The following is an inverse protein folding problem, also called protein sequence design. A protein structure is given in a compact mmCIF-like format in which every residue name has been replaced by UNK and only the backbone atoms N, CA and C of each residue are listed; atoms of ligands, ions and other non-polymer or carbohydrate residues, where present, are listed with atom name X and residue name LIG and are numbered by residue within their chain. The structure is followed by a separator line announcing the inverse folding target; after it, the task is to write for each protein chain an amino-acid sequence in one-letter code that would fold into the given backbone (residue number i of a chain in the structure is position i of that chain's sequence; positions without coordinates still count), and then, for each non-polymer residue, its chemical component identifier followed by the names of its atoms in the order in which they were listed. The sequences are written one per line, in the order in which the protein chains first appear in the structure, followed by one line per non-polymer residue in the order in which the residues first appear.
data_IF_813682925581
#
_entry.id   IF_813682925581
#
_cell.length_a   1.000
_cell.length_b   1.000
_cell.length_c   1.000
_cell.angle_alpha   90.00
_cell.angle_beta   90.00
_cell.angle_gamma   90.00
#
_symmetry.space_group_name_H-M   'P 1'
#
loop_
_entity.id
_entity.type
_entity.pdbx_description
1 polymer ?
#
# COMPACT_ATOMS: atom_id res chain seq x y z
N UNK A 1 3.86 -10.51 17.68
CA UNK A 1 3.34 -10.07 18.92
C UNK A 1 1.59 -9.21 17.52
N UNK A 2 1.41 -10.35 16.87
CA UNK A 2 0.72 -9.18 15.62
C UNK A 2 -0.95 -8.65 16.66
N UNK A 3 -0.47 -6.91 16.05
CA UNK A 3 -1.52 -6.17 17.02
C UNK A 3 -2.77 -6.56 16.43
N UNK A 4 -3.82 -6.80 17.84
CA UNK A 4 -5.14 -7.26 17.62
C UNK A 4 -5.55 -6.45 16.59
N UNK A 5 -5.42 -5.18 16.26
CA UNK A 5 -5.93 -3.64 15.68
C UNK A 5 -5.86 -4.12 14.09
N UNK A 6 -4.29 -4.85 14.08
CA UNK A 6 -4.40 -4.95 12.41
C UNK A 6 -5.57 -6.34 11.66
N UNK A 7 -5.53 -7.58 12.58
CA UNK A 7 -6.02 -8.51 12.33
C UNK A 7 -7.73 -8.55 12.31
N UNK A 8 -8.29 -7.29 13.06
CA UNK A 8 -9.65 -6.68 13.46
C UNK A 8 -10.26 -5.72 11.90
N UNK A 9 -8.78 -4.93 11.48
CA UNK A 9 -9.24 -4.34 10.56
C UNK A 9 -9.63 -4.68 9.21
N UNK A 10 -8.32 -5.65 8.93
CA UNK A 10 -8.57 -6.98 7.97
C UNK A 10 -10.25 -7.65 8.08
N UNK A 11 -10.33 -8.15 8.94
CA UNK A 11 -11.35 -9.10 9.09
C UNK A 11 -12.60 -8.37 9.07
N UNK A 12 -12.98 -6.92 9.51
CA UNK A 12 -14.52 -6.53 9.19
C UNK A 12 -14.61 -5.48 8.00
N UNK A 13 -12.98 -5.20 7.25
CA UNK A 13 -13.24 -4.60 5.78
C UNK A 13 -13.49 -5.86 5.14
N UNK A 14 -13.28 -7.59 5.07
CA UNK A 14 -13.69 -8.80 4.61
C UNK A 14 -15.40 -8.82 4.40
N UNK A 15 -15.94 -8.79 6.18
CA UNK A 15 -17.34 -8.66 6.66
C UNK A 15 -17.98 -7.86 5.10
N UNK A 16 -17.73 -6.32 5.06
CA UNK A 16 -17.98 -5.88 4.26
C UNK A 16 -17.65 -5.81 2.86
N UNK A 17 -16.76 -6.30 2.59
CA UNK A 17 -16.58 -6.88 1.11
C UNK A 17 -15.45 -5.48 0.49
N UNK A 18 -15.26 -4.60 1.81
CA UNK A 18 -14.11 -3.81 1.25
C UNK A 18 -12.46 -3.91 0.70
N UNK A 19 -12.06 -4.27 -0.13
CA UNK A 19 -10.99 -4.20 -0.53
C UNK A 19 -9.80 -3.47 0.27
N UNK A 20 -9.18 -4.41 0.82
CA UNK A 20 -8.25 -3.87 1.75
C UNK A 20 -6.58 -4.24 1.70
N UNK A 21 -5.45 -3.73 1.95
CA UNK A 21 -4.02 -4.03 1.23
C UNK A 21 -3.53 -3.36 2.49
N UNK A 22 -2.40 -4.32 3.11
CA UNK A 22 -1.08 -3.57 3.70
C UNK A 22 -0.30 -2.48 2.87
N UNK A 23 0.06 -1.31 3.04
CA UNK A 23 1.27 -0.47 2.57
C UNK A 23 1.93 0.13 3.41
N UNK A 24 3.34 0.58 2.90
CA UNK A 24 4.26 0.98 4.00
C UNK A 24 5.35 0.26 4.26
N UNK A 25 5.81 0.23 5.52
CA UNK A 25 6.90 -0.29 5.69
C UNK A 25 6.28 -1.92 6.02
N UNK A 26 5.66 -2.41 6.36
CA UNK A 26 4.75 -3.26 6.87
C UNK A 26 4.17 -4.34 5.71
N UNK A 27 4.24 -3.67 4.64
CA UNK A 27 4.68 -4.79 3.02
C UNK A 27 5.16 -5.11 2.63
N UNK A 28 6.78 -4.38 2.93
CA UNK A 28 7.36 -5.11 2.37
C UNK A 28 8.44 -6.60 2.50
N UNK A 29 7.99 -7.17 3.76
CA UNK A 29 8.69 -8.57 3.59
C UNK A 29 6.80 -9.70 2.73
N UNK A 30 6.12 -9.00 2.95
CA UNK A 30 5.64 -9.84 1.01
C UNK A 30 6.23 -9.56 0.04
N UNK A 31 7.24 -8.89 -0.33
CA UNK A 31 7.80 -8.83 -1.70
C UNK A 31 9.46 -9.17 -0.85
N UNK A 32 9.75 -10.17 -0.10
CA UNK A 32 10.39 -10.91 0.30
C UNK A 32 11.88 -9.74 0.29
N UNK A 33 11.82 -8.27 1.39
CA UNK A 33 12.50 -7.37 1.31
C UNK A 33 12.30 -6.93 3.52
N UNK A 34 12.80 -7.12 3.88
CA UNK A 34 13.03 -7.13 5.06
C UNK A 34 13.22 -5.71 5.72
N UNK A 35 11.90 -5.25 6.45
CA UNK A 35 11.95 -4.31 6.83
C UNK A 35 11.40 -4.03 8.54
N UNK A 36 11.96 -3.41 9.14
CA UNK A 36 11.58 -2.75 10.73
C UNK A 36 11.13 -1.94 10.80
N UNK A 37 9.91 -1.55 11.05
CA UNK A 37 8.52 -0.57 11.51
C UNK A 37 7.68 -0.98 12.69
N UNK A 38 7.28 -0.06 13.15
CA UNK A 38 5.98 -0.05 13.94
C UNK A 38 4.72 0.49 13.51
N UNK A 39 5.20 1.55 12.24
CA UNK A 39 4.01 2.26 11.42
C UNK A 39 3.19 0.83 10.78
N UNK A 40 1.81 1.05 10.99
CA UNK A 40 0.65 0.26 11.05
C UNK A 40 -0.04 0.77 9.44
N UNK A 41 0.46 1.12 8.41
CA UNK A 41 -0.46 1.38 7.48
C UNK A 41 -1.34 0.75 6.40
N UNK A 42 -2.56 0.95 6.27
CA UNK A 42 -3.59 -0.22 5.53
C UNK A 42 -4.04 1.46 4.56
N UNK A 43 -4.22 0.77 3.27
CA UNK A 43 -5.28 0.99 2.32
C UNK A 43 -6.17 0.60 1.97
N UNK A 44 -7.56 1.27 2.09
CA UNK A 44 -8.60 0.90 1.63
C UNK A 44 -9.29 1.02 1.08
N UNK A 45 -9.92 0.49 -0.20
CA UNK A 45 -11.13 0.97 -1.43
C UNK A 45 -12.31 0.71 -1.26
N UNK A 46 -13.05 2.24 -0.94
CA UNK A 46 -14.41 2.57 -0.31
C UNK A 46 -14.75 3.22 -1.65
N UNK A 47 -16.02 2.70 -1.68
CA UNK A 47 -17.38 3.66 -2.89
C UNK A 47 -17.86 4.28 -2.82
N UNK A 48 -18.08 4.37 -1.01
CA UNK A 48 -19.18 6.02 -0.60
C UNK A 48 -18.98 6.46 0.60
N UNK A 49 -19.70 7.28 1.23
CA UNK A 49 -19.41 7.68 2.95
C UNK A 49 -20.18 6.63 3.43
N UNK A 50 -21.19 6.40 3.18
CA UNK A 50 -22.16 5.11 3.94
C UNK A 50 -21.26 4.18 4.12
N UNK A 51 -20.68 3.62 3.43
CA UNK A 51 -19.63 2.46 3.16
C UNK A 51 -18.50 2.80 4.20
N UNK A 52 -18.01 3.85 4.41
CA UNK A 52 -16.82 4.67 5.21
C UNK A 52 -18.06 4.48 6.83
N UNK A 53 -18.83 4.70 6.70
CA UNK A 53 -19.77 5.06 8.20
C UNK A 53 -19.70 4.17 8.60
N UNK A 54 -19.91 3.04 8.03
CA UNK A 54 -20.45 1.61 8.29
C UNK A 54 -19.13 0.53 8.99
N UNK A 55 -17.95 1.03 8.39
CA UNK A 55 -16.57 0.23 8.37
C UNK A 55 -16.26 1.37 10.24
N UNK A 56 -16.51 2.41 10.07
CA UNK A 56 -16.26 3.08 11.46
C UNK A 56 -16.85 2.43 12.20
N UNK A 57 -18.28 2.44 12.13
CA UNK A 57 -19.25 1.80 12.84
C UNK A 57 -18.60 0.29 13.66
N UNK A 58 -18.27 -0.43 12.57
CA UNK A 58 -18.16 -1.73 12.57
C UNK A 58 -16.38 -2.01 13.48
N UNK A 59 -15.55 -0.94 13.46
CA UNK A 59 -14.30 -0.94 14.25
C UNK A 59 -14.77 -0.21 15.76
N UNK A 60 -15.64 0.72 15.56
CA UNK A 60 -15.98 1.35 17.07
C UNK A 60 -16.39 0.05 17.81
N UNK A 61 -17.19 -0.90 17.24
CA UNK A 61 -17.52 -2.16 18.23
C UNK A 61 -16.76 -3.38 18.60
N UNK A 62 -15.61 -2.99 17.91
CA UNK A 62 -14.28 -3.54 18.49
C UNK A 62 -13.31 -2.97 19.65
N UNK A 63 -13.95 -1.87 19.97
CA UNK A 63 -12.63 -0.59 20.52
C UNK A 63 -11.86 -0.31 19.58
N UNK A 64 -12.31 -0.05 18.32
CA UNK A 64 -10.86 0.80 17.53
C UNK A 64 -11.84 2.05 17.45
N UNK A 65 -11.27 3.02 17.76
CA UNK A 65 -11.72 4.45 17.32
C UNK A 65 -10.89 5.32 17.06
N UNK A 66 -11.55 6.25 15.61
CA UNK A 66 -11.16 7.54 15.73
C UNK A 66 -11.58 8.86 16.24
N UNK A 67 -10.49 9.37 16.12
CA UNK A 67 -10.71 11.16 16.73
C UNK A 67 -11.32 11.97 15.22
N UNK A 68 -10.96 11.59 14.26
CA UNK A 68 -11.33 12.65 13.08
C UNK A 68 -12.61 12.57 12.63
N UNK A 69 -13.17 12.93 11.76
CA UNK A 69 -14.24 12.78 11.43
C UNK A 69 -13.74 12.18 9.52
N UNK A 70 -13.79 11.21 9.07
CA UNK A 70 -13.04 10.74 7.87
C UNK A 70 -14.17 11.12 6.92
N UNK A 71 -13.55 11.62 5.96
CA UNK A 71 -14.58 11.51 4.66
C UNK A 71 -13.94 10.91 3.33
N UNK A 72 -14.60 10.55 2.15
CA UNK A 72 -13.99 10.40 1.72
C UNK A 72 -12.89 10.84 0.41
N UNK A 73 -13.22 12.56 0.61
CA UNK A 73 -12.11 13.19 0.05
C UNK A 73 -11.10 13.67 0.96
N UNK A 74 -10.63 12.66 1.74
CA UNK A 74 -9.60 12.48 2.33
C UNK A 74 -8.44 11.64 2.02
N UNK A 75 -7.27 11.60 1.95
CA UNK A 75 -6.39 10.29 1.86
C UNK A 75 -6.06 9.57 2.60
N UNK A 76 -6.33 9.86 4.07
CA UNK A 76 -6.30 9.15 4.98
C UNK A 76 -6.74 9.89 6.48
N UNK A 77 -7.01 8.57 7.08
CA UNK A 77 -7.21 8.70 8.87
C UNK A 77 -6.73 8.01 9.63
N UNK A 78 -6.58 8.06 11.28
CA UNK A 78 -5.68 7.34 12.37
C UNK A 78 -6.87 6.89 12.83
N UNK A 79 -6.40 5.64 13.14
CA UNK A 79 -7.44 4.78 14.01
C UNK A 79 -6.40 4.46 15.35
N UNK A 80 -7.13 3.84 16.77
CA UNK A 80 -7.09 3.84 17.48
C UNK A 80 -7.18 2.54 17.96
N UNK A 81 -6.69 1.47 18.08
CA UNK A 81 -7.32 0.19 19.09
C UNK A 81 -6.03 0.73 20.67
N UNK A 82 -6.73 -0.42 21.57
CA UNK A 82 -5.58 -0.56 22.78
C UNK A 82 -3.94 -0.35 23.12
N UNK A 83 -3.40 -0.55 22.34
CA UNK A 83 -2.00 -0.31 22.43
C UNK A 83 -1.44 -0.17 20.85
N UNK A 84 -1.90 0.32 20.29
CA UNK A 84 -1.66 0.44 18.75
C UNK A 84 -2.21 1.59 18.07
N UNK A 85 -1.89 2.11 17.10
CA UNK A 85 -2.90 3.15 15.80
C UNK A 85 -1.92 2.49 14.53
N UNK A 86 -3.12 2.78 14.11
CA UNK A 86 -3.07 2.50 12.20
C UNK A 86 -3.82 3.46 11.29
N UNK A 87 -2.73 3.92 10.50
CA UNK A 87 -3.16 4.78 9.57
C UNK A 87 -4.10 4.09 8.57
N UNK A 88 -5.34 4.79 8.14
CA UNK A 88 -6.26 4.09 7.04
C UNK A 88 -6.39 5.21 6.20
N UNK A 89 -5.60 4.38 5.26
CA UNK A 89 -5.69 4.94 3.34
C UNK A 89 -6.60 4.84 2.71
N UNK A 90 -7.09 6.09 2.12
CA UNK A 90 -8.36 5.86 1.22
C UNK A 90 -7.90 6.04 -0.12
N UNK A 91 -6.47 6.24 -0.55
CA UNK A 91 -6.13 6.13 -1.70
C UNK A 91 -4.51 5.17 -1.27
N UNK A 92 -3.88 4.35 -2.32
CA UNK A 92 -2.89 4.06 -2.60
C UNK A 92 -1.34 5.13 -1.81
N UNK A 93 -1.18 6.06 -2.17
CA UNK A 93 -0.47 7.25 -2.09
C UNK A 93 -1.01 8.48 -2.10
N UNK A 94 -0.61 9.70 -1.72
CA UNK A 94 -1.12 11.10 -2.08
C UNK A 94 -0.91 11.13 -4.29
N UNK A 95 -0.31 11.00 -4.57
CA UNK A 95 -0.12 10.87 -5.81
C UNK A 95 -1.22 10.44 -6.78
N UNK A 96 -1.69 9.20 -6.45
CA UNK A 96 -3.23 9.04 -7.55
C UNK A 96 -3.93 7.86 -6.68
N UNK A 97 -5.25 7.60 -7.22
CA UNK A 97 -6.13 6.99 -6.66
C UNK A 97 -6.25 5.51 -6.86
N UNK A 98 -7.12 4.48 -6.68
CA UNK A 98 -7.70 3.02 -6.71
C UNK A 98 -8.42 3.61 -8.20
N UNK A 99 -7.80 2.63 -9.00
CA UNK A 99 -8.16 2.14 -10.71
C UNK A 99 -8.76 0.48 -10.66
N UNK A 100 -9.68 0.18 -11.57
CA UNK A 100 -10.20 -1.33 -11.70
C UNK A 100 -8.61 -2.09 -11.70
N UNK A 101 -8.02 -1.92 -12.23
CA UNK A 101 -7.02 -2.83 -12.42
C UNK A 101 -6.13 -3.36 -10.96
N UNK A 102 -6.06 -2.18 -10.68
CA UNK A 102 -4.76 -2.16 -8.91
C UNK A 102 -5.66 -3.18 -8.41
N UNK A 103 -7.37 -3.04 -8.30
CA UNK A 103 -7.84 -3.87 -7.56
C UNK A 103 -8.21 -5.37 -7.58
N UNK A 104 -7.88 -5.27 -8.97
CA UNK A 104 -7.57 -6.92 -9.67
C UNK A 104 -6.50 -7.54 -9.28
N UNK A 105 -5.48 -6.79 -9.51
CA UNK A 105 -4.19 -7.39 -9.16
C UNK A 105 -4.09 -7.45 -7.32
N UNK A 106 -4.83 -7.41 -6.65
CA UNK A 106 -4.36 -7.30 -5.31
C UNK A 106 -3.76 -8.94 -5.24
N UNK A 107 -2.91 -9.48 -3.98
CA UNK A 107 -2.39 -9.85 -4.04
C UNK A 107 -2.59 -10.93 -2.60
N UNK A 108 -2.61 -11.89 -2.20
CA UNK A 108 -2.91 -12.68 -0.80
C UNK A 108 -1.59 -12.96 -0.35
N UNK A 109 -1.01 -12.05 0.58
CA UNK A 109 -0.03 -12.25 1.22
C UNK A 109 0.30 -13.36 2.57
N UNK A 110 -1.18 -13.26 2.98
CA UNK A 110 -1.39 -14.10 4.25
C UNK A 110 -2.50 -14.05 4.95
N UNK A 111 -3.28 -15.69 5.14
CA UNK A 111 -4.73 -15.50 5.57
C UNK A 111 -5.69 -14.33 4.54
N UNK A 112 -6.06 -13.61 5.50
CA UNK A 112 -6.51 -12.80 5.14
C UNK A 112 -6.08 -11.62 4.44
N UNK A 113 -5.00 -11.16 4.78
CA UNK A 113 -4.60 -10.13 4.59
C UNK A 113 -3.49 -10.28 3.14
N UNK A 114 -3.98 -8.59 2.56
CA UNK A 114 -3.50 -8.66 0.93
C UNK A 114 -2.62 -7.35 0.97
N UNK A 115 -1.86 -7.37 0.11
CA UNK A 115 -0.67 -6.21 -0.50
C UNK A 115 -1.14 -6.09 -1.97
N UNK A 116 -0.49 -4.81 -2.19
CA UNK A 116 -0.88 -4.31 -3.62
C UNK A 116 0.57 -5.53 -4.45
N UNK A 117 0.10 -5.66 -5.88
CA UNK A 117 1.10 -6.32 -7.25
C UNK A 117 2.10 -5.20 -6.96
N UNK A 118 3.62 -5.78 -6.64
CA UNK A 118 4.74 -4.97 -6.00
C UNK A 118 5.25 -4.44 -7.48
N UNK A 119 4.59 -3.86 -8.54
CA UNK A 119 4.29 -3.02 -9.19
C UNK A 119 3.69 -1.95 -9.34
N UNK A 120 2.71 -1.96 -8.72
CA UNK A 120 1.72 -1.11 -8.07
C UNK A 120 2.82 -0.64 -6.69
N UNK A 121 2.88 -1.50 -5.49
CA UNK A 121 3.82 -0.83 -4.82
C UNK A 121 5.19 -0.15 -5.00
N UNK A 122 5.62 -0.62 -6.30
CA UNK A 122 6.87 0.13 -6.16
C UNK A 122 6.59 1.97 -6.92
N UNK A 123 5.44 1.74 -7.44
CA UNK A 123 4.56 3.24 -7.93
C UNK A 123 4.23 4.09 -6.81
N UNK A 124 3.49 3.46 -5.40
CA UNK A 124 3.44 4.20 -4.25
C UNK A 124 4.37 5.26 -3.56
N UNK A 125 6.17 4.43 -4.06
CA UNK A 125 7.39 4.67 -3.52
C UNK A 125 7.50 5.34 -4.16
N UNK A 126 7.56 5.62 -5.67
CA UNK A 126 8.32 6.24 -6.75
C UNK A 126 7.50 7.53 -6.60
N UNK A 127 5.90 7.60 -6.80
CA UNK A 127 5.22 8.92 -6.91
C UNK A 127 5.40 9.86 -5.69
N UNK A 128 5.93 9.54 -4.47
CA UNK A 128 5.66 10.36 -3.17
C UNK A 128 6.70 12.13 -3.96
N UNK A 129 6.28 12.68 -3.98
CA UNK A 129 6.61 13.95 -3.47
C UNK A 129 7.65 14.44 -3.02
N UNK A 130 7.38 13.54 -1.55
CA UNK A 130 8.66 13.86 -0.26
C UNK A 130 9.71 12.44 -0.44
N UNK A 131 9.74 11.90 -1.48
CA UNK A 131 10.64 10.97 -1.62
C UNK A 131 11.55 10.91 -0.67
N UNK A 132 11.89 9.60 0.08
CA UNK A 132 13.00 10.14 0.63
C UNK A 132 14.30 9.15 -0.07
N UNK A 133 15.70 8.84 1.01
CA UNK A 133 16.68 8.37 0.42
C UNK A 133 16.01 6.75 1.14
N UNK A 134 15.46 6.26 1.76
CA UNK A 134 15.13 4.96 2.32
C UNK A 134 13.91 4.44 1.38
N UNK A 135 12.56 5.64 0.61
CA UNK A 135 12.41 4.91 -0.84
C UNK A 135 12.72 4.45 -1.50
N UNK A 136 13.56 5.18 -1.99
CA UNK A 136 15.02 5.22 -3.05
C UNK A 136 15.36 3.34 -2.64
N UNK A 137 16.18 3.15 -1.69
CA UNK A 137 16.75 2.19 -0.80
C UNK A 137 15.65 0.63 -0.86
N UNK A 138 14.57 0.69 -0.84
CA UNK A 138 13.51 0.41 -0.45
C UNK A 138 13.08 -0.31 -2.58
N UNK A 139 12.71 0.48 -3.04
CA UNK A 139 12.53 0.40 -4.82
C UNK A 139 13.81 -0.55 -5.08
N UNK A 140 14.83 0.07 -4.94
CA UNK A 140 16.17 -0.87 -5.26
C UNK A 140 16.54 -2.52 -4.37
N UNK A 141 15.78 -2.10 -3.31
CA UNK A 141 15.64 -3.78 -3.32
C UNK A 141 14.38 -4.64 -3.87
N UNK A 142 13.30 -3.93 -3.63
CA UNK A 142 12.29 -4.71 -4.37
C UNK A 142 12.46 -4.96 -5.99
N UNK A 143 13.14 -4.52 -6.69
CA UNK A 143 13.36 -4.94 -7.83
C UNK A 143 14.37 -5.95 -7.91
N UNK A 144 15.72 -5.34 -6.95
CA UNK A 144 16.55 -6.67 -6.76
C UNK A 144 16.06 -8.63 -6.36
N UNK A 145 15.31 -8.23 -5.34
CA UNK A 145 14.74 -9.31 -4.65
C UNK A 145 13.73 -9.74 -5.88
N UNK A 146 13.22 -9.44 -6.52
CA UNK A 146 11.87 -9.56 -7.01
C UNK A 146 12.18 -9.63 -8.61
N UNK A 147 13.20 -9.22 -9.35
CA UNK A 147 13.89 -9.23 -10.92
C UNK A 147 12.58 -10.52 -11.23
N UNK A 148 12.29 -11.77 -11.14
CA UNK A 148 12.16 -12.75 -11.90
C UNK A 148 10.58 -12.62 -11.98
N UNK A 149 10.09 -11.87 -11.26
CA UNK A 149 8.40 -12.38 -11.11
C UNK A 149 7.83 -10.87 -11.23
N UNK A 150 8.75 -9.70 -10.97
CA UNK A 150 8.27 -8.40 -11.64
C UNK A 150 7.63 -8.89 -13.20
N UNK A 151 6.07 -8.50 -13.46
CA UNK A 151 5.66 -8.09 -14.48
C UNK A 151 5.60 -6.74 -15.19
N UNK A 152 6.86 -6.63 -15.91
CA UNK A 152 7.53 -5.39 -16.67
C UNK A 152 6.60 -5.01 -17.83
N UNK A 153 5.87 -5.68 -18.27
CA UNK A 153 4.50 -4.97 -18.69
C UNK A 153 3.54 -4.13 -18.40
N UNK A 154 3.06 -4.67 -17.30
CA UNK A 154 2.71 -4.22 -16.31
C UNK A 154 3.27 -2.93 -15.91
N UNK A 155 4.39 -3.32 -15.08
CA UNK A 155 4.93 -1.68 -14.46
C UNK A 155 5.73 -1.03 -15.31
N UNK A 156 6.10 -0.85 -16.55
CA UNK A 156 5.92 -0.42 -17.67
C UNK A 156 4.64 0.20 -17.69
N UNK A 157 3.42 -0.05 -17.94
CA UNK A 157 2.50 0.47 -18.26
C UNK A 157 1.81 1.60 -17.10
N UNK A 158 1.91 0.96 -15.54
CA UNK A 158 1.86 1.97 -14.27
C UNK A 158 2.67 3.20 -13.85
N UNK A 159 4.07 3.22 -14.87
CA UNK A 159 5.59 4.34 -14.80
C UNK A 159 4.77 4.90 -16.15
N UNK A 160 4.17 4.77 -17.18
CA UNK A 160 3.31 5.68 -18.13
C UNK A 160 2.78 6.06 -17.62
N UNK A 161 1.50 5.81 -16.99
CA UNK A 161 0.50 6.15 -16.43
C UNK A 161 0.23 7.41 -15.67
N UNK A 162 1.53 7.11 -15.05
CA UNK A 162 2.07 8.41 -13.59
C UNK A 162 2.82 9.26 -14.30
N UNK A 163 3.56 9.35 -15.28
CA UNK A 163 4.31 9.96 -15.66
C UNK A 163 6.30 9.70 -15.45
N UNK A 164 6.13 8.82 -14.55
CA UNK A 164 7.06 8.42 -13.82
C UNK A 164 8.46 7.65 -14.55
N UNK A 165 8.26 7.29 -15.68
CA UNK A 165 9.30 6.60 -16.77
C UNK A 165 11.24 7.33 -16.75
N UNK A 166 10.71 8.58 -16.38
CA UNK A 166 12.10 9.56 -16.31
C UNK A 166 12.96 9.09 -15.18
N UNK A 167 12.07 9.48 -13.86
CA UNK A 167 12.12 9.26 -12.18
C UNK A 167 12.83 8.15 -12.30
N UNK A 168 12.40 6.52 -12.54
CA UNK A 168 12.24 5.08 -12.71
C UNK A 168 13.68 4.97 -13.02
N UNK A 169 13.97 5.43 -14.37
CA UNK A 169 15.08 4.83 -15.50
C UNK A 169 16.47 5.68 -14.83
N UNK A 170 16.12 7.18 -14.22
CA UNK A 170 17.09 7.78 -12.76
C UNK A 170 17.78 6.86 -12.29
N UNK A 171 16.44 6.50 -11.15
CA UNK A 171 17.06 5.53 -9.92
C UNK A 171 17.97 4.64 -10.61
N UNK A 172 17.72 3.62 -11.58
CA UNK A 172 18.43 2.53 -11.90
C UNK A 172 19.04 2.66 -12.31
N UNK A 173 19.79 3.99 -13.29
CA UNK A 173 21.18 4.52 -13.73
C UNK A 173 22.06 5.02 -12.45
N UNK A 174 21.78 5.40 -11.48
CA UNK A 174 22.31 5.96 -10.41
C UNK A 174 22.90 4.19 -9.19
N UNK A 175 21.64 3.64 -9.38
CA UNK A 175 21.85 2.47 -8.46
C UNK A 175 22.69 1.05 -9.47
N UNK A 176 23.72 1.64 -10.70
CA UNK A 176 24.27 0.57 -11.54
C UNK A 176 23.66 -0.45 -11.42
N UNK A 177 21.97 -0.52 -11.43
CA UNK A 177 20.89 -1.53 -12.03
C UNK A 177 21.61 -2.03 -13.29
N UNK A 178 21.93 -3.30 -14.05
CA UNK A 178 21.84 -3.79 -15.33
C UNK A 178 20.15 -3.71 -15.59
N UNK A 179 19.98 -2.77 -16.81
CA UNK A 179 18.65 -2.68 -17.26
C UNK A 179 18.52 -3.49 -18.35
N UNK A 180 19.42 -4.47 -19.01
CA UNK A 180 19.33 -5.91 -19.35
C UNK A 180 18.29 -6.50 -18.44
N UNK A 181 17.77 -6.31 -17.54
CA UNK A 181 16.77 -6.93 -16.57
C UNK A 181 15.63 -5.94 -17.01
N UNK A 182 15.47 -5.26 -18.03
CA UNK A 182 13.93 -4.11 -18.17
C UNK A 182 13.93 -4.58 -19.67
N UNK A 183 14.84 -3.78 -20.41
CA UNK A 183 14.49 -4.03 -22.14
C UNK A 183 14.52 -5.92 -22.43
#
# INVERSE_FOLDING_TARGET
MESNLFRIIFYEAAQLKIPAVVIGGLALPAYNVARLTLDIDICIHISSQEVLNQFLKVLKKNDIKTLQKPKLDQDLFTVFGRNAEAEIWLKPCDAFTWDDKMIEEIQVYTGNVHVLAIEDFILTKLAREDRSSTDIDDIIQLLIANKNIIDREYLHYRLEWMDLLHDFNEILEKSKIDFSIFT
#
